data_IF_487926910961
#
_entry.id   IF_487926910961
#
_cell.length_a   1.000
_cell.length_b   1.000
_cell.length_c   1.000
_cell.angle_alpha   90.00
_cell.angle_beta   90.00
_cell.angle_gamma   90.00
#
_symmetry.space_group_name_H-M   'P 1'
#
loop_
_entity.id
_entity.type
_entity.pdbx_description
1 polymer ?
#
# COMPACT_ATOMS: atom_id res chain seq x y z
N UNK A 1 8.71 4.29 10.09
CA UNK A 1 8.30 3.64 11.59
C UNK A 1 8.11 2.27 11.72
N UNK A 2 9.44 1.47 11.92
CA UNK A 2 9.31 0.26 12.36
C UNK A 2 8.54 -0.54 13.13
N UNK A 3 7.94 -0.23 14.44
CA UNK A 3 6.71 -0.28 15.23
C UNK A 3 5.61 -0.19 14.37
N UNK A 4 5.13 0.73 13.91
CA UNK A 4 3.66 0.54 12.99
C UNK A 4 4.00 -0.09 11.90
N UNK A 5 4.54 -0.53 11.30
CA UNK A 5 4.79 -1.43 10.44
C UNK A 5 4.73 -3.09 10.56
N UNK A 6 4.98 -3.13 12.03
CA UNK A 6 5.24 -4.85 12.64
C UNK A 6 4.10 -5.20 12.63
N UNK A 7 3.81 -6.88 11.93
CA UNK A 7 3.36 -7.83 12.22
C UNK A 7 2.63 -8.25 13.09
N UNK A 8 3.81 -8.63 13.92
CA UNK A 8 3.48 -9.14 15.16
C UNK A 8 3.63 -8.89 16.36
N UNK A 9 3.11 -8.87 17.56
CA UNK A 9 2.74 -8.05 18.85
C UNK A 9 4.20 -8.35 19.23
N UNK A 10 4.94 -9.59 19.30
CA UNK A 10 6.39 -9.18 20.03
C UNK A 10 7.19 -8.64 19.39
N UNK A 11 7.28 -8.30 17.89
CA UNK A 11 8.26 -7.60 17.01
C UNK A 11 7.62 -6.02 17.54
N UNK A 12 6.35 -5.78 17.27
CA UNK A 12 5.81 -4.11 18.13
C UNK A 12 6.00 -4.24 19.18
N UNK A 13 6.17 -5.00 20.16
CA UNK A 13 6.88 -4.67 22.09
C UNK A 13 8.54 -4.71 22.24
N UNK A 14 9.18 -5.07 21.40
CA UNK A 14 10.29 -4.69 21.58
C UNK A 14 10.81 -3.70 20.75
N UNK A 15 9.99 -2.90 19.58
CA UNK A 15 10.46 -2.00 19.06
C UNK A 15 9.62 -0.98 20.01
N UNK A 16 8.52 -0.92 20.66
CA UNK A 16 8.04 -0.32 21.84
C UNK A 16 8.83 0.29 22.76
N UNK A 17 9.92 -0.71 23.19
CA UNK A 17 11.31 -0.67 24.48
C UNK A 17 11.82 -0.08 23.57
N UNK A 18 12.84 -0.15 22.68
CA UNK A 18 13.39 0.73 21.97
C UNK A 18 13.64 1.89 21.94
N UNK A 19 11.89 2.21 21.60
CA UNK A 19 11.19 3.99 21.48
C UNK A 19 11.51 4.12 22.69
N UNK A 20 11.16 4.26 23.99
CA UNK A 20 11.44 4.35 25.03
C UNK A 20 12.25 4.32 25.79
N UNK A 21 13.80 3.61 25.24
CA UNK A 21 14.97 3.90 26.10
C UNK A 21 15.69 4.94 25.18
N UNK A 22 15.14 5.13 23.75
CA UNK A 22 15.86 6.19 22.91
C UNK A 22 15.22 7.62 23.06
N UNK A 23 14.06 7.68 23.02
CA UNK A 23 13.10 8.76 23.28
C UNK A 23 11.97 8.55 24.09
N UNK A 24 12.09 8.55 25.58
CA UNK A 24 10.79 8.48 26.68
C UNK A 24 9.82 9.45 25.92
N UNK A 25 9.98 10.61 25.50
CA UNK A 25 9.15 11.78 25.01
C UNK A 25 8.42 11.35 23.98
N UNK A 26 8.97 10.64 22.84
CA UNK A 26 8.53 10.10 22.08
C UNK A 26 7.16 9.17 21.81
N UNK A 27 8.01 7.73 22.95
CA UNK A 27 7.13 6.98 23.51
C UNK A 27 5.84 7.60 24.73
N UNK A 28 6.32 8.32 25.13
CA UNK A 28 4.91 8.90 26.06
C UNK A 28 3.53 9.76 25.25
N UNK A 29 4.74 10.18 23.93
CA UNK A 29 2.84 10.56 22.55
C UNK A 29 2.56 9.70 22.47
N UNK A 30 3.29 8.50 21.85
CA UNK A 30 2.52 7.74 20.72
C UNK A 30 1.73 6.66 21.98
N UNK A 31 2.55 6.30 23.03
CA UNK A 31 1.71 5.53 24.30
C UNK A 31 0.37 6.19 23.98
N UNK A 32 -0.36 7.32 24.05
CA UNK A 32 -1.60 8.28 24.05
C UNK A 32 -2.40 7.57 22.86
N UNK A 33 -2.17 7.00 22.19
CA UNK A 33 -2.75 6.97 21.06
C UNK A 33 -2.61 5.51 21.12
N UNK A 34 -3.85 5.01 20.72
CA UNK A 34 -4.46 3.31 20.89
C UNK A 34 -3.40 2.89 19.70
N UNK A 35 -2.59 1.70 20.14
CA UNK A 35 -2.01 1.07 19.19
C UNK A 35 -2.85 0.46 18.14
N UNK A 36 -4.43 0.40 18.13
CA UNK A 36 -5.18 -0.51 16.68
C UNK A 36 -5.41 0.99 15.77
N UNK A 37 -4.95 1.98 15.80
CA UNK A 37 -4.78 3.28 15.29
C UNK A 37 -3.92 3.23 14.04
N UNK A 38 -2.28 2.99 14.80
CA UNK A 38 -1.76 2.95 13.82
C UNK A 38 -0.59 1.94 13.98
N UNK A 39 -0.66 0.75 14.39
CA UNK A 39 0.35 -0.25 14.48
C UNK A 39 -0.70 -1.23 13.52
N UNK A 40 0.59 -2.18 12.69
CA UNK A 40 -0.77 -3.38 12.07
C UNK A 40 -0.28 -4.55 12.92
N UNK A 41 -0.10 -4.63 14.07
CA UNK A 41 0.22 -5.76 15.30
C UNK A 41 -0.98 -5.61 15.89
N UNK A 42 -1.61 -4.52 16.10
CA UNK A 42 -3.21 -4.04 16.89
C UNK A 42 -4.24 -4.24 16.16
N UNK A 43 -4.07 -3.87 14.68
CA UNK A 43 -5.65 -3.26 13.72
C UNK A 43 -6.41 -4.28 13.69
N UNK A 44 -6.11 -5.19 13.97
CA UNK A 44 -7.47 -6.42 13.95
C UNK A 44 -7.28 -6.64 12.13
N UNK A 45 -6.71 -6.56 11.71
CA UNK A 45 -6.79 -6.60 10.19
C UNK A 45 -7.53 -5.99 9.36
N UNK A 46 -7.92 -4.76 10.57
CA UNK A 46 -8.87 -3.72 9.55
C UNK A 46 -8.35 -3.04 8.35
N UNK A 47 -6.95 -2.99 8.23
CA UNK A 47 -6.29 -1.57 7.27
C UNK A 47 -5.44 -2.85 6.25
N UNK A 48 -5.60 -4.55 6.15
CA UNK A 48 -5.36 -5.66 4.63
C UNK A 48 -3.76 -5.50 4.76
N UNK A 49 -3.56 -4.99 6.14
CA UNK A 49 -1.79 -4.48 5.64
C UNK A 49 -0.95 -3.25 5.44
N UNK A 50 -2.04 -1.94 4.39
CA UNK A 50 -1.72 -1.56 4.14
C UNK A 50 -2.01 0.17 4.76
N UNK A 51 -0.51 0.21 5.50
CA UNK A 51 -0.81 1.25 6.18
C UNK A 51 -0.19 2.86 5.08
N UNK A 52 -0.11 2.87 4.21
CA UNK A 52 0.04 4.20 3.36
C UNK A 52 -0.20 3.80 2.19
N UNK A 53 -0.97 5.10 1.15
CA UNK A 53 -0.62 5.09 -0.10
C UNK A 53 0.81 5.14 -0.73
N UNK A 54 0.72 4.42 -2.09
CA UNK A 54 1.97 4.34 -2.48
C UNK A 54 2.53 6.25 -2.91
N UNK A 55 3.05 6.40 -2.36
CA UNK A 55 3.25 7.98 -2.39
C UNK A 55 4.56 7.71 -3.22
N UNK A 56 5.21 6.89 -3.89
CA UNK A 56 5.92 7.38 -5.14
C UNK A 56 4.83 6.91 -6.28
N UNK A 57 3.77 6.18 -6.55
CA UNK A 57 3.36 6.03 -7.50
C UNK A 57 2.15 7.49 -7.42
N UNK A 58 1.87 8.07 -6.06
CA UNK A 58 1.45 9.29 -6.21
C UNK A 58 1.95 10.39 -6.88
N UNK A 59 3.46 11.19 -6.51
CA UNK A 59 4.05 11.55 -6.70
C UNK A 59 4.88 11.50 -8.26
N UNK A 60 4.27 10.47 -8.92
CA UNK A 60 4.83 9.93 -10.34
C UNK A 60 3.38 10.63 -10.83
N UNK A 61 2.21 10.33 -10.97
CA UNK A 61 0.99 11.27 -11.02
C UNK A 61 1.54 12.78 -11.14
N UNK A 62 1.65 13.15 -9.96
CA UNK A 62 1.74 14.72 -9.57
C UNK A 62 2.87 15.22 -10.52
N UNK A 63 4.40 14.33 -10.91
CA UNK A 63 5.12 14.61 -11.52
C UNK A 63 5.23 15.24 -12.84
N UNK A 64 4.05 14.21 -13.15
CA UNK A 64 3.83 14.71 -14.87
C UNK A 64 3.13 15.94 -14.84
N UNK A 65 2.73 16.90 -14.39
CA UNK A 65 1.87 18.16 -14.39
C UNK A 65 2.87 19.27 -13.83
N UNK A 66 4.27 19.00 -14.38
CA UNK A 66 5.21 20.27 -13.27
C UNK A 66 5.24 21.44 -13.97
N UNK A 67 5.04 21.01 -15.30
CA UNK A 67 4.83 22.21 -16.67
C UNK A 67 3.74 23.26 -16.53
N UNK A 68 2.68 22.90 -16.05
CA UNK A 68 1.17 23.57 -16.43
C UNK A 68 0.63 24.14 -14.56
N UNK A 69 -0.05 25.66 -15.25
CA UNK A 69 -0.41 26.16 -13.97
C UNK A 69 -1.05 25.39 -13.32
N UNK A 70 -1.18 26.14 -11.76
CA UNK A 70 -1.97 24.82 -10.60
C UNK A 70 -3.44 24.37 -11.15
N UNK A 71 -4.29 25.18 -11.80
CA UNK A 71 -5.30 25.18 -12.90
C UNK A 71 -5.16 24.07 -13.59
N UNK A 72 -4.44 24.30 -14.54
CA UNK A 72 -4.10 23.24 -15.48
C UNK A 72 -3.66 21.29 -14.65
N UNK A 73 -3.05 21.60 -14.22
CA UNK A 73 -2.62 20.11 -13.39
C UNK A 73 -3.12 20.18 -12.35
N UNK A 74 -4.48 20.32 -11.87
CA UNK A 74 -5.45 20.04 -10.88
C UNK A 74 -7.11 19.24 -11.92
N UNK A 75 -7.04 20.16 -13.15
CA UNK A 75 -7.67 19.59 -14.53
C UNK A 75 -7.38 18.39 -15.13
N UNK A 76 -6.12 18.38 -14.99
CA UNK A 76 -4.92 16.97 -15.70
C UNK A 76 -6.13 15.60 -14.56
N UNK A 77 -5.24 15.76 -13.14
CA UNK A 77 -4.82 15.12 -12.38
C UNK A 77 -6.63 14.69 -12.33
N UNK A 78 -7.68 15.61 -12.00
CA UNK A 78 -9.07 14.99 -11.98
C UNK A 78 -9.25 14.15 -13.57
N UNK A 79 -9.44 14.51 -14.76
CA UNK A 79 -8.91 13.74 -16.01
C UNK A 79 -8.59 12.21 -15.92
N UNK A 80 -7.59 12.07 -15.08
CA UNK A 80 -6.55 11.01 -15.05
C UNK A 80 -7.29 10.03 -14.05
N UNK A 81 -7.97 10.68 -13.21
CA UNK A 81 -8.78 10.00 -12.16
C UNK A 81 -9.81 9.35 -12.73
N UNK A 82 -10.57 10.57 -13.15
CA UNK A 82 -11.95 10.10 -14.41
C UNK A 82 -11.54 8.56 -15.01
N UNK A 83 -10.37 9.09 -15.92
CA UNK A 83 -10.39 7.68 -17.35
C UNK A 83 -9.78 6.56 -16.16
N UNK A 84 -9.24 6.45 -15.38
CA UNK A 84 -8.70 5.41 -14.26
C UNK A 84 -10.20 5.05 -13.53
N UNK A 85 -11.43 5.45 -13.03
CA UNK A 85 -12.14 5.41 -12.96
C UNK A 85 -13.13 4.19 -13.72
N UNK A 86 -13.38 5.10 -15.64
CA UNK A 86 -13.70 4.37 -16.28
C UNK A 86 -13.27 3.28 -16.55
N UNK A 87 -12.03 3.12 -16.92
CA UNK A 87 -11.18 1.90 -16.87
C UNK A 87 -11.88 0.91 -15.75
N UNK A 88 -11.50 0.83 -14.99
CA UNK A 88 -11.76 0.12 -13.73
C UNK A 88 -13.26 -0.36 -13.81
N UNK A 89 -13.79 0.76 -14.10
CA UNK A 89 -15.21 0.37 -14.01
C UNK A 89 -16.04 -0.37 -15.66
N UNK A 90 -14.87 -0.34 -16.11
CA UNK A 90 -15.52 -1.20 -17.93
C UNK A 90 -14.71 -2.40 -17.67
N UNK A 91 -13.55 -2.32 -16.83
CA UNK A 91 -12.93 -4.27 -16.83
C UNK A 91 -13.53 -5.10 -15.44
N UNK A 92 -13.84 -3.96 -14.73
CA UNK A 92 -14.82 -4.49 -13.77
C UNK A 92 -16.26 -5.12 -14.08
N UNK A 93 -16.65 -4.91 -14.75
CA UNK A 93 -18.22 -4.66 -15.62
C UNK A 93 -18.09 -5.91 -16.71
N UNK A 94 -17.30 -5.88 -17.14
CA UNK A 94 -16.84 -7.20 -18.48
C UNK A 94 -16.32 -8.43 -17.78
N UNK A 95 -15.67 -8.43 -16.84
CA UNK A 95 -15.31 -9.58 -15.94
C UNK A 95 -16.38 -10.38 -15.03
N UNK A 96 -16.74 -9.07 -14.50
CA UNK A 96 -18.54 -9.74 -13.92
C UNK A 96 -19.37 -10.13 -14.93
N UNK A 97 -19.70 -9.56 -15.99
CA UNK A 97 -19.97 -10.43 -17.36
C UNK A 97 -19.80 -11.94 -17.92
N UNK A 98 -18.51 -11.87 -17.71
CA UNK A 98 -17.78 -13.09 -17.94
C UNK A 98 -17.88 -14.30 -16.76
N UNK A 99 -18.85 -13.98 -15.41
CA UNK A 99 -19.09 -14.80 -14.26
C UNK A 99 -17.51 -14.71 -13.62
N UNK A 100 -16.53 -14.20 -13.80
CA UNK A 100 -15.61 -14.28 -13.07
C UNK A 100 -15.32 -14.02 -11.63
N UNK A 101 -14.95 -14.93 -11.14
CA UNK A 101 -15.02 -14.43 -9.65
C UNK A 101 -14.29 -13.74 -8.80
N UNK A 102 -12.88 -13.84 -9.69
CA UNK A 102 -11.68 -12.83 -9.15
C UNK A 102 -10.63 -12.15 -10.16
N UNK A 103 -10.51 -10.77 -9.87
CA UNK A 103 -9.59 -10.15 -10.67
C UNK A 103 -8.73 -10.58 -11.75
N UNK A 104 -8.34 -10.59 -13.22
CA UNK A 104 -7.21 -10.84 -13.62
C UNK A 104 -5.65 -10.43 -12.98
N UNK A 105 -6.14 -9.41 -12.55
CA UNK A 105 -4.17 -9.57 -11.76
C UNK A 105 -4.26 -9.93 -10.41
N UNK A 106 -5.47 -10.40 -9.50
CA UNK A 106 -5.50 -11.17 -8.23
C UNK A 106 -5.02 -12.31 -8.65
N UNK A 107 -6.06 -12.64 -10.06
CA UNK A 107 -5.69 -13.99 -10.56
C UNK A 107 -3.99 -14.60 -10.69
N UNK A 108 -3.00 -13.50 -11.67
CA UNK A 108 -1.84 -13.62 -11.68
C UNK A 108 -1.07 -13.52 -10.83
N UNK A 109 -1.34 -12.58 -9.45
CA UNK A 109 -0.13 -13.00 -8.14
C UNK A 109 -0.81 -13.95 -7.77
N UNK A 110 -1.93 -14.61 -7.64
CA UNK A 110 -1.87 -15.50 -7.03
C UNK A 110 -1.09 -17.01 -7.75
N UNK A 111 -1.08 -17.04 -8.94
CA UNK A 111 -0.67 -17.93 -9.87
C UNK A 111 1.04 -17.77 -9.81
N UNK A 112 1.75 -16.57 -9.86
CA UNK A 112 3.00 -16.43 -9.33
C UNK A 112 3.20 -16.67 -7.56
N UNK A 113 2.62 -16.68 -7.23
CA UNK A 113 2.80 -17.16 -5.89
C UNK A 113 2.59 -19.02 -5.52
N UNK A 114 1.55 -19.58 -6.08
CA UNK A 114 1.92 -20.88 -5.62
C UNK A 114 3.16 -21.08 -6.69
N UNK A 115 3.77 -20.42 -7.65
CA UNK A 115 4.77 -20.94 -8.06
C UNK A 115 6.03 -21.02 -6.91
N UNK A 116 6.21 -20.41 -6.28
CA UNK A 116 6.94 -19.87 -5.71
C UNK A 116 6.75 -20.69 -4.15
N UNK A 117 5.55 -21.27 -3.86
CA UNK A 117 5.35 -21.89 -2.84
C UNK A 117 5.94 -23.92 -3.10
N UNK A 118 6.15 -24.05 -3.83
CA UNK A 118 6.32 -25.31 -4.16
C UNK A 118 7.61 -26.22 -3.65
N UNK A 119 8.53 -24.85 -2.92
CA UNK A 119 9.66 -25.25 -2.81
C UNK A 119 10.18 -25.26 -1.22
N UNK A 120 8.70 -25.17 -0.32
CA UNK A 120 8.55 -25.15 0.95
C UNK A 120 8.30 -26.89 1.37
N UNK A 121 8.91 -26.95 2.45
CA UNK A 121 8.54 -28.49 3.11
C UNK A 121 7.36 -28.15 4.28
N UNK A 122 6.04 -29.16 3.89
CA UNK A 122 5.05 -29.16 5.08
C UNK A 122 5.41 -30.10 5.54
N UNK A 123 4.92 -30.50 6.97
CA UNK A 123 4.92 -31.17 8.07
C UNK A 123 3.73 -30.91 8.69
N UNK A 124 2.69 -32.07 8.93
CA UNK A 124 1.10 -32.11 9.38
C UNK A 124 1.52 -32.13 10.92
N UNK A 125 0.44 -30.90 11.84
CA UNK A 125 1.04 -31.18 13.27
C UNK A 125 -0.68 -31.85 13.53
N UNK A 126 -0.88 -31.61 14.71
CA UNK A 126 -2.95 -31.95 15.12
C UNK A 126 -3.55 -31.21 14.38
N UNK A 127 -4.65 -31.79 13.95
CA UNK A 127 -5.60 -31.08 13.32
C UNK A 127 -5.32 -30.44 12.17
N UNK A 128 -5.85 -29.22 12.01
CA UNK A 128 -5.64 -28.32 10.89
C UNK A 128 -4.27 -27.48 11.18
N UNK A 129 -3.00 -27.72 11.61
CA UNK A 129 -2.21 -27.15 12.02
C UNK A 129 -1.25 -27.55 10.78
N UNK A 130 -0.17 -27.08 10.13
CA UNK A 130 0.80 -27.06 9.49
C UNK A 130 2.23 -26.31 9.66
N UNK A 131 3.24 -26.92 9.94
CA UNK A 131 4.58 -26.48 10.13
C UNK A 131 5.02 -26.68 8.69
N UNK A 132 5.61 -25.48 8.29
CA UNK A 132 6.13 -25.19 7.05
C UNK A 132 7.75 -24.65 7.39
N UNK A 133 8.29 -25.28 7.15
CA UNK A 133 9.91 -24.81 7.05
C UNK A 133 10.59 -24.46 5.43
N UNK A 134 11.17 -22.96 5.95
CA UNK A 134 11.98 -22.52 4.54
C UNK A 134 12.52 -23.37 3.48
N UNK A 135 12.63 -23.54 2.20
CA UNK A 135 13.09 -24.04 1.40
C UNK A 135 14.98 -24.91 1.74
N UNK A 136 14.83 -26.51 2.04
CA UNK A 136 16.11 -27.10 1.96
C UNK A 136 16.63 -26.43 0.79
N UNK A 137 17.76 -25.68 1.33
CA UNK A 137 19.08 -25.64 0.57
C UNK A 137 18.48 -25.87 -0.94
N UNK A 138 18.82 -25.04 -1.88
CA UNK A 138 18.99 -25.01 -3.55
C UNK A 138 18.28 -24.43 -4.35
N UNK A 139 17.19 -23.58 -4.09
CA UNK A 139 16.90 -22.23 -4.85
C UNK A 139 17.28 -20.98 -4.55
N UNK A 140 18.69 -20.45 -5.23
CA UNK A 140 18.86 -19.23 -4.73
C UNK A 140 17.78 -18.12 -5.68
N UNK A 141 16.77 -18.06 -4.68
CA UNK A 141 15.64 -16.93 -5.46
C UNK A 141 15.93 -15.67 -4.82
N UNK A 142 17.41 -14.88 -5.03
CA UNK A 142 17.77 -14.12 -4.52
C UNK A 142 16.95 -12.99 -4.81
N UNK A 143 16.40 -12.87 -5.71
CA UNK A 143 15.47 -11.26 -6.01
C UNK A 143 14.14 -11.89 -5.20
N UNK A 144 13.51 -12.82 -5.12
CA UNK A 144 12.04 -12.93 -4.06
C UNK A 144 12.58 -12.71 -2.64
N UNK A 145 13.69 -13.13 -2.15
CA UNK A 145 14.05 -13.24 -0.22
C UNK A 145 14.52 -11.82 -0.13
N UNK A 146 14.72 -10.58 -0.99
CA UNK A 146 15.15 -9.49 -0.11
C UNK A 146 13.78 -9.24 0.25
N UNK A 147 12.31 -9.34 -0.23
CA UNK A 147 11.41 -8.43 -0.38
C UNK A 147 10.79 -9.54 1.01
N UNK A 148 11.20 -10.61 1.37
CA UNK A 148 10.12 -11.14 2.35
C UNK A 148 10.75 -11.56 3.64
N UNK A 149 10.91 -11.18 4.68
CA UNK A 149 11.35 -11.52 5.76
C UNK A 149 11.44 -12.98 6.13
N UNK A 150 12.46 -13.76 5.87
CA UNK A 150 12.81 -15.17 5.88
C UNK A 150 12.26 -15.88 7.57
N UNK A 151 10.80 -16.37 7.33
CA UNK A 151 10.99 -16.86 8.65
C UNK A 151 11.61 -18.44 8.12
N UNK A 152 12.53 -19.21 9.15
CA UNK A 152 12.53 -20.23 9.01
C UNK A 152 11.55 -21.64 9.29
N UNK A 153 11.13 -21.29 10.02
CA UNK A 153 9.70 -22.18 10.33
C UNK A 153 8.25 -21.12 10.66
N UNK A 154 6.92 -21.15 9.97
CA UNK A 154 5.82 -20.71 9.94
C UNK A 154 5.30 -22.12 10.74
N UNK A 155 3.81 -21.62 11.42
CA UNK A 155 2.66 -22.35 11.61
C UNK A 155 1.53 -21.84 10.72
N UNK A 156 0.87 -22.79 10.09
CA UNK A 156 -0.15 -22.50 9.26
C UNK A 156 -1.51 -23.55 9.79
N UNK A 157 -2.51 -22.28 10.54
CA UNK A 157 -3.75 -23.12 10.44
C UNK A 157 -4.69 -22.72 9.17
N UNK A 158 -5.18 -23.48 9.69
CA UNK A 158 -6.23 -23.82 7.67
C UNK A 158 -7.70 -22.89 8.17
N UNK A 159 -8.16 -23.74 9.44
CA UNK A 159 -9.57 -23.47 9.42
C UNK A 159 -9.62 -21.92 10.14
N UNK A 160 -8.42 -21.54 10.55
CA UNK A 160 -8.61 -19.67 11.18
C UNK A 160 -7.96 -18.72 10.08
N UNK A 161 -7.82 -19.65 8.74
CA UNK A 161 -6.98 -18.88 7.57
C UNK A 161 -5.51 -18.05 8.29
N UNK A 162 -4.79 -18.68 8.92
CA UNK A 162 -3.69 -18.00 10.25
C UNK A 162 -2.82 -18.48 9.67
N UNK A 163 -1.15 -18.21 9.85
CA UNK A 163 -0.44 -18.34 9.74
C UNK A 163 0.59 -17.09 10.97
N UNK A 164 1.49 -18.05 11.48
CA UNK A 164 2.71 -17.30 12.24
C UNK A 164 3.65 -16.08 11.30
N UNK A 165 4.19 -16.25 9.96
CA UNK A 165 4.50 -14.99 9.26
C UNK A 165 3.57 -14.02 9.18
N UNK A 166 1.75 -13.40 10.01
CA UNK A 166 1.26 -12.59 9.77
C UNK A 166 0.43 -12.15 8.35
N UNK A 167 1.17 -12.90 7.57
CA UNK A 167 0.62 -11.99 5.80
C UNK A 167 -0.63 -12.65 5.65
N UNK A 168 -1.01 -13.87 6.14
CA UNK A 168 -2.53 -14.57 5.55
C UNK A 168 -3.32 -13.58 6.37
N UNK A 169 -3.26 -13.39 7.84
CA UNK A 169 -4.21 -12.70 8.27
C UNK A 169 -4.19 -11.38 7.74
N UNK A 170 -2.99 -10.95 7.85
CA UNK A 170 -2.74 -9.49 7.07
C UNK A 170 -3.42 -8.95 6.07
N UNK A 171 -3.08 -9.76 5.27
CA UNK A 171 -3.92 -9.26 3.83
C UNK A 171 -4.80 -9.90 3.24
N UNK A 172 -5.28 -11.16 4.00
CA UNK A 172 -6.41 -11.89 3.96
C UNK A 172 -6.59 -12.46 2.28
N UNK A 173 -5.36 -12.77 2.78
CA UNK A 173 -4.90 -13.45 1.02
C UNK A 173 -3.97 -14.84 1.28
N UNK A 174 -3.70 -16.07 0.77
CA UNK A 174 -2.96 -17.04 1.05
C UNK A 174 -1.45 -16.78 1.28
N UNK A 175 -0.48 -16.88 2.37
CA UNK A 175 0.92 -16.34 1.95
C UNK A 175 1.74 -17.74 1.21
N UNK A 176 3.07 -17.54 1.13
CA UNK A 176 3.59 -18.41 0.59
C UNK A 176 3.42 -19.74 1.15
N UNK A 177 3.58 -19.82 2.74
CA UNK A 177 3.47 -20.97 3.45
C UNK A 177 1.73 -21.59 3.38
N UNK A 178 1.01 -20.85 3.53
CA UNK A 178 -0.41 -20.65 3.69
C UNK A 178 -0.74 -21.78 1.90
N UNK A 179 -0.22 -21.38 1.09
CA UNK A 179 -0.12 -22.10 -0.44
C UNK A 179 0.61 -23.21 -0.55
N UNK A 180 2.02 -23.41 0.20
CA UNK A 180 2.74 -24.89 0.22
C UNK A 180 1.69 -25.64 0.84
N UNK A 181 0.72 -25.37 2.00
CA UNK A 181 0.01 -26.49 2.66
C UNK A 181 -1.26 -26.75 1.61
N UNK A 182 -1.74 -25.59 0.87
CA UNK A 182 -2.43 -26.09 -0.01
C UNK A 182 -2.68 -26.68 -1.06
N UNK A 183 -1.39 -26.67 -1.54
CA UNK A 183 -0.40 -27.70 -2.82
C UNK A 183 0.07 -29.19 -2.58
N UNK A 184 0.10 -29.41 -0.99
CA UNK A 184 0.49 -30.15 -0.61
C UNK A 184 -0.80 -31.26 -0.05
N UNK A 185 -2.04 -30.84 0.08
CA UNK A 185 -3.11 -31.17 0.85
C UNK A 185 -3.93 -30.95 -0.40
N UNK A 186 -3.52 -30.26 -1.31
CA UNK A 186 -4.43 -30.47 -3.06
C UNK A 186 -5.99 -29.59 -2.45
N UNK A 187 -6.15 -28.97 -1.83
CA UNK A 187 -6.83 -28.00 -1.08
C UNK A 187 -7.25 -26.92 -2.31
N UNK A 188 -7.93 -26.65 -2.74
CA UNK A 188 -8.19 -25.42 -3.05
C UNK A 188 -8.04 -24.07 -2.67
N UNK A 189 -7.21 -22.95 -2.75
CA UNK A 189 -7.05 -21.90 -1.88
C UNK A 189 -8.24 -21.17 -2.30
N UNK A 190 -8.59 -20.72 -3.44
CA UNK A 190 -9.89 -19.64 -3.61
C UNK A 190 -10.74 -19.25 -2.84
N UNK A 191 -11.44 -20.25 -1.91
CA UNK A 191 -11.98 -20.22 -0.54
C UNK A 191 -11.71 -18.88 0.37
N UNK A 192 -10.31 -19.00 0.33
CA UNK A 192 -9.06 -18.57 1.15
C UNK A 192 -9.06 -17.40 1.26
N UNK A 193 -9.09 -16.67 0.06
CA UNK A 193 -8.89 -15.04 -0.62
C UNK A 193 -10.40 -14.20 -0.29
N UNK A 194 -10.05 -13.47 0.67
CA UNK A 194 -11.09 -12.50 1.02
C UNK A 194 -11.94 -11.92 0.03
N UNK A 195 -12.83 -11.38 0.36
CA UNK A 195 -14.15 -11.06 -0.57
C UNK A 195 -14.11 -9.88 -1.46
N UNK A 196 -12.90 -9.10 -0.47
CA UNK A 196 -12.72 -7.83 -1.18
C UNK A 196 -11.73 -7.90 -2.50
N UNK A 197 -11.17 -9.05 -2.65
CA UNK A 197 -10.57 -9.51 -3.90
C UNK A 197 -11.74 -9.51 -4.98
N UNK A 198 -13.11 -9.61 -4.36
CA UNK A 198 -13.54 -10.07 -5.42
C UNK A 198 -13.78 -9.23 -6.84
N UNK A 199 -14.19 -9.62 -8.28
CA UNK A 199 -14.82 -8.70 -9.42
C UNK A 199 -16.03 -8.00 -8.78
N UNK A 200 -16.87 -8.57 -7.85
CA UNK A 200 -18.39 -8.11 -7.35
C UNK A 200 -17.95 -6.55 -6.57
N UNK A 201 -16.79 -6.91 -5.71
CA UNK A 201 -16.21 -6.17 -4.59
C UNK A 201 -15.81 -4.78 -5.48
N UNK A 202 -14.65 -5.49 -6.49
CA UNK A 202 -14.18 -4.23 -7.54
C UNK A 202 -14.90 -3.44 -8.13
N UNK A 203 -16.28 -4.16 -8.93
CA UNK A 203 -17.29 -3.40 -9.52
C UNK A 203 -17.70 -2.38 -8.61
N UNK A 204 -18.49 -2.96 -7.49
CA UNK A 204 -19.06 -1.88 -6.78
C UNK A 204 -18.38 -1.02 -5.98
N UNK A 205 -16.98 -1.16 -5.74
CA UNK A 205 -16.13 0.27 -5.51
C UNK A 205 -15.88 1.48 -6.71
N UNK A 206 -15.99 0.69 -8.06
CA UNK A 206 -16.35 1.76 -9.19
C UNK A 206 -17.50 1.86 -9.97
N UNK A 207 -18.26 1.63 -9.56
CA UNK A 207 -20.32 1.87 -10.03
C UNK A 207 -20.46 3.16 -10.28
N UNK A 208 -19.75 4.04 -8.86
CA UNK A 208 -20.43 5.17 -8.81
C UNK A 208 -19.89 6.26 -10.33
N UNK A 209 -20.85 7.08 -10.89
CA UNK A 209 -20.79 7.41 -11.73
C UNK A 209 -19.44 8.93 -11.48
N UNK A 210 -18.67 8.90 -11.95
CA UNK A 210 -17.56 9.51 -12.16
C UNK A 210 -17.94 11.66 -12.75
N UNK A 211 -18.38 12.13 -11.82
CA UNK A 211 -19.32 13.60 -12.84
C UNK A 211 -18.05 13.94 -13.46
N UNK A 212 -18.36 15.00 -14.69
CA UNK A 212 -17.50 16.04 -15.04
C UNK A 212 -17.10 17.30 -14.30
N UNK A 213 -15.97 17.61 -13.93
CA UNK A 213 -15.40 19.39 -13.34
C UNK A 213 -16.38 19.88 -14.47
N UNK A 214 -16.99 20.72 -13.86
CA UNK A 214 -17.75 21.87 -15.07
C UNK A 214 -17.09 22.98 -15.54
N UNK A 215 -17.19 23.79 -16.53
CA UNK A 215 -16.21 24.52 -16.95
C UNK A 215 -16.44 25.60 -15.76
N UNK A 216 -15.44 26.49 -15.63
CA UNK A 216 -15.10 27.42 -14.90
C UNK A 216 -15.79 28.24 -14.44
N UNK A 217 -16.74 28.70 -15.88
CA UNK A 217 -17.63 29.61 -15.90
C UNK A 217 -18.71 29.06 -15.02
N UNK A 218 -18.99 28.16 -14.87
CA UNK A 218 -20.11 27.13 -13.57
C UNK A 218 -19.53 26.95 -12.46
N UNK A 219 -18.41 27.68 -12.12
CA UNK A 219 -17.50 27.42 -10.76
C UNK A 219 -18.92 28.23 -9.61
N UNK A 220 -19.33 28.29 -8.77
CA UNK A 220 -19.55 29.31 -7.73
C UNK A 220 -18.54 29.88 -7.18
N UNK A 221 -18.95 31.56 -7.04
CA UNK A 221 -17.91 32.34 -6.58
C UNK A 221 -17.08 31.53 -5.02
N UNK A 222 -15.86 31.78 -4.87
CA UNK A 222 -15.43 31.31 -3.64
C UNK A 222 -15.86 32.12 -2.44
N UNK A 223 -16.83 32.10 -1.72
CA UNK A 223 -17.32 32.43 -0.41
C UNK A 223 -16.19 31.84 0.51
N UNK A 224 -15.58 32.46 1.87
CA UNK A 224 -15.07 32.59 3.01
C UNK A 224 -13.68 31.78 2.83
N UNK A 225 -12.98 31.68 1.53
CA UNK A 225 -11.67 31.07 1.54
C UNK A 225 -10.39 32.52 1.26
N UNK A 226 -9.91 32.54 1.83
CA UNK A 226 -8.48 32.99 1.60
C UNK A 226 -7.94 33.09 0.43
N UNK A 227 -8.10 34.34 -0.27
CA UNK A 227 -6.78 34.64 -1.62
C UNK A 227 -5.85 34.14 -0.94
N UNK A 228 -4.96 33.01 -1.49
CA UNK A 228 -4.08 33.03 -1.33
C UNK A 228 -3.03 34.01 -2.65
N UNK A 229 -2.40 34.99 -2.39
CA UNK A 229 -1.34 35.50 -3.09
C UNK A 229 0.06 35.35 -2.87
N UNK A 230 0.72 34.73 -4.29
CA UNK A 230 2.08 34.25 -4.06
C UNK A 230 2.86 35.23 -3.36
N UNK A 231 3.92 34.61 -2.45
CA UNK A 231 4.66 35.55 -1.77
C UNK A 231 5.54 36.42 -2.68
N UNK A 232 5.12 37.58 -2.66
CA UNK A 232 5.83 38.54 -3.65
C UNK A 232 7.48 38.55 -3.35
N UNK A 233 8.36 37.96 -4.07
CA UNK A 233 9.87 37.90 -4.01
C UNK A 233 10.23 39.25 -4.79
N UNK A 234 10.79 40.37 -3.31
CA UNK A 234 11.14 41.62 -4.06
C UNK A 234 12.06 41.76 -4.94
N UNK A 235 11.96 42.11 -5.86
CA UNK A 235 13.54 41.74 -7.12
C UNK A 235 14.54 42.40 -5.81
N UNK A 236 15.81 41.19 -6.51
CA UNK A 236 17.19 41.87 -5.65
C UNK A 236 17.40 43.52 -5.78
N UNK A 237 17.74 44.27 -4.56
CA UNK A 237 18.31 45.21 -4.97
C UNK A 237 19.52 45.58 -5.90
N UNK A 238 19.14 46.71 -6.72
CA UNK A 238 19.95 47.44 -7.77
C UNK A 238 21.58 47.30 -7.38
N UNK A 239 22.50 46.60 -7.47
CA UNK A 239 23.81 46.56 -7.44
C UNK A 239 24.45 48.04 -8.11
N UNK A 240 24.47 48.97 -7.50
CA UNK A 240 24.98 49.83 -7.98
C UNK A 240 26.77 50.05 -8.25
N UNK A 241 26.88 49.84 -9.32
CA UNK A 241 28.58 50.18 -9.68
C UNK A 241 29.05 50.90 -9.40
N UNK A 242 29.30 51.61 -8.51
CA UNK A 242 30.43 52.89 -8.43
C UNK A 242 31.62 53.19 -9.63
N UNK A 243 31.28 53.73 -10.47
CA UNK A 243 32.08 54.37 -11.79
C UNK A 243 32.98 55.29 -10.74
N UNK A 244 34.39 54.73 -9.96
CA UNK A 244 35.41 55.46 -9.12
C UNK A 244 35.76 56.05 -10.93
N UNK A 245 35.69 57.39 -10.84
CA UNK A 245 36.20 58.41 -12.04
C UNK A 245 37.70 58.45 -10.92
N UNK A 246 39.12 57.72 -11.64
CA UNK A 246 40.31 58.33 -10.59
C UNK A 246 41.04 59.47 -11.95
N UNK A 247 41.30 60.42 -11.38
CA UNK A 247 41.92 61.61 -11.66
C UNK A 247 43.72 61.29 -11.47
N UNK A 248 44.19 61.82 -12.76
CA UNK A 248 45.54 61.77 -13.37
C UNK A 248 45.62 63.51 -12.99
N UNK A 249 47.00 62.86 -12.48
CA UNK A 249 47.92 64.23 -12.30
C UNK A 249 49.46 63.69 -12.65
#
# INVERSE_FOLDING_TARGET
MQAGSSTQKAEFDSYMKDIKEKSPEGWKWLDRIPPHQWALAHDSGLRYGVMMIDRKALFAVCRSFQKVAMTGGVMLLFSEMKDAFDVSFSCSRGSLHRGDVYTENVMRKFQESLIGSGAYVVTPLESDAFQVSGPSERVSMRHLMEKYKEYKECIVELNDSTCTCGKFQRKRFPCLHALAVFQKMKINPLPYVDDCYSVESYYKTYEATFSPVPEMSAWPEASGVPTLFPHVIAPPPLKVSGISLSDQS
#
